data_IF_175133176849
#
_entry.id   IF_175133176849
#
_cell.length_a   1.000
_cell.length_b   1.000
_cell.length_c   1.000
_cell.angle_alpha   90.00
_cell.angle_beta   90.00
_cell.angle_gamma   90.00
#
_symmetry.space_group_name_H-M   'P 1'
#
loop_
_entity.id
_entity.type
_entity.pdbx_description
1 polymer ?
#
# COMPACT_ATOMS: atom_id res chain seq x y z
N UNK A 1 12.19 -30.91 -3.42
CA UNK A 1 13.92 -30.36 -2.32
C UNK A 1 15.01 -30.49 -2.67
N UNK A 2 15.76 -31.55 -3.27
CA UNK A 2 16.66 -32.04 -3.61
C UNK A 2 17.41 -31.29 -4.40
N UNK A 3 17.14 -30.00 -5.04
CA UNK A 3 17.68 -29.62 -6.02
C UNK A 3 18.11 -28.04 -5.42
N UNK A 4 17.80 -27.71 -4.26
CA UNK A 4 17.63 -26.18 -3.81
C UNK A 4 19.56 -25.91 -3.32
N UNK A 5 20.04 -27.32 -2.50
CA UNK A 5 21.54 -27.10 -1.68
C UNK A 5 22.53 -27.22 -2.73
N UNK A 6 22.57 -27.39 -3.94
CA UNK A 6 23.71 -27.38 -5.23
C UNK A 6 24.20 -26.24 -5.15
N UNK A 7 24.11 -25.52 -4.78
CA UNK A 7 24.57 -23.52 -4.78
C UNK A 7 24.35 -22.40 -3.76
N UNK A 8 24.11 -23.32 -2.86
CA UNK A 8 24.26 -22.50 -1.12
C UNK A 8 25.32 -22.37 -0.74
N UNK A 9 25.86 -20.82 -1.12
CA UNK A 9 27.32 -20.35 -0.78
C UNK A 9 27.29 -20.03 0.81
N UNK A 10 26.07 -19.84 1.18
CA UNK A 10 25.98 -19.13 2.57
C UNK A 10 24.51 -19.04 2.84
N UNK A 11 24.36 -19.23 4.18
CA UNK A 11 23.09 -19.03 4.86
C UNK A 11 22.13 -17.78 4.75
N UNK A 12 22.54 -16.64 3.96
CA UNK A 12 21.53 -15.76 3.63
C UNK A 12 21.38 -16.25 2.40
N UNK A 13 22.08 -16.41 1.52
CA UNK A 13 21.62 -16.97 -0.16
C UNK A 13 21.00 -18.37 -0.13
N UNK A 14 20.62 -18.92 0.91
CA UNK A 14 19.79 -20.25 1.02
C UNK A 14 18.18 -19.23 1.20
N UNK A 15 18.49 -17.77 1.87
CA UNK A 15 16.63 -17.37 2.67
C UNK A 15 16.64 -16.60 1.37
N UNK A 16 17.48 -15.45 0.54
CA UNK A 16 17.71 -15.49 -0.89
C UNK A 16 16.91 -16.08 -2.07
N UNK A 17 17.19 -17.36 -2.21
CA UNK A 17 16.56 -17.88 -3.01
C UNK A 17 14.84 -18.82 -2.40
N UNK A 18 14.89 -18.97 -0.99
CA UNK A 18 13.72 -19.17 -1.06
C UNK A 18 12.55 -17.83 -0.93
N UNK A 19 12.73 -16.47 -1.18
CA UNK A 19 12.38 -15.40 -1.30
C UNK A 19 11.76 -14.91 -2.69
N UNK A 20 13.25 -15.44 -3.87
CA UNK A 20 13.21 -15.51 -4.91
C UNK A 20 12.24 -16.58 -5.64
N UNK A 21 11.85 -17.88 -5.36
CA UNK A 21 10.80 -18.65 -5.34
C UNK A 21 9.70 -17.98 -5.06
N UNK A 22 9.15 -17.58 -4.04
CA UNK A 22 7.73 -16.53 -3.51
C UNK A 22 7.65 -15.60 -4.49
N UNK A 23 8.31 -15.13 -5.12
CA UNK A 23 8.37 -13.51 -6.01
C UNK A 23 6.87 -14.32 -6.69
N UNK A 24 6.27 -13.17 -6.74
CA UNK A 24 4.86 -13.33 -7.63
C UNK A 24 5.12 -13.36 -9.04
N UNK A 25 4.05 -14.61 -9.87
CA UNK A 25 4.59 -15.22 -10.94
C UNK A 25 4.48 -14.26 -12.10
N UNK A 26 3.84 -12.77 -11.94
CA UNK A 26 3.33 -11.26 -12.55
C UNK A 26 4.32 -10.54 -12.20
N UNK A 27 5.62 -10.86 -12.07
CA UNK A 27 6.64 -10.14 -11.80
C UNK A 27 6.67 -8.67 -13.05
N UNK A 28 6.17 -7.54 -13.03
CA UNK A 28 6.38 -6.30 -14.07
C UNK A 28 7.52 -5.81 -13.84
N UNK A 29 7.64 -5.88 -14.96
CA UNK A 29 9.14 -5.23 -15.48
C UNK A 29 9.52 -3.99 -14.95
N UNK A 30 9.64 -3.36 -14.00
CA UNK A 30 9.48 -1.96 -12.95
C UNK A 30 9.74 -1.73 -14.38
N UNK A 31 9.11 -0.26 -14.46
CA UNK A 31 9.08 0.93 -15.64
C UNK A 31 10.65 1.87 -14.44
N UNK A 32 10.91 2.48 -15.47
CA UNK A 32 11.52 3.54 -14.59
C UNK A 32 11.23 5.02 -13.76
N UNK A 33 11.31 4.85 -12.58
CA UNK A 33 10.62 5.67 -11.64
C UNK A 33 10.70 7.48 -11.65
N UNK A 34 10.28 8.21 -12.34
CA UNK A 34 10.87 9.45 -11.86
C UNK A 34 10.60 9.59 -10.73
N UNK A 35 11.49 10.10 -9.85
CA UNK A 35 11.75 10.31 -8.09
C UNK A 35 10.60 11.13 -7.45
N UNK A 36 9.64 10.04 -7.33
CA UNK A 36 8.13 10.16 -6.96
C UNK A 36 8.11 9.99 -5.91
N UNK A 37 7.82 11.00 -4.55
CA UNK A 37 7.64 10.51 -3.26
C UNK A 37 6.58 9.81 -3.00
N UNK A 38 6.66 8.31 -2.60
CA UNK A 38 6.16 7.78 -2.17
C UNK A 38 5.51 8.62 -0.66
N UNK A 39 4.07 8.54 -0.79
CA UNK A 39 3.17 9.62 0.33
C UNK A 39 3.45 7.90 1.52
N UNK A 40 3.65 9.04 2.86
CA UNK A 40 3.45 7.91 3.83
C UNK A 40 1.90 7.79 4.32
N UNK A 41 1.44 6.73 4.58
CA UNK A 41 0.42 5.87 5.51
C UNK A 41 -0.67 6.77 5.68
N UNK A 42 -0.13 7.78 6.56
CA UNK A 42 -0.91 9.10 7.33
C UNK A 42 -1.37 10.00 5.84
N UNK A 43 -0.18 10.34 5.24
CA UNK A 43 -0.78 11.31 3.88
C UNK A 43 -2.06 10.44 3.11
N UNK A 44 -1.81 9.08 2.80
CA UNK A 44 -2.77 7.91 1.88
C UNK A 44 -3.81 8.06 2.25
N UNK A 45 -4.09 7.56 3.94
CA UNK A 45 -5.08 7.85 4.57
C UNK A 45 -6.41 9.46 4.74
N UNK A 46 -5.17 10.39 4.65
CA UNK A 46 -5.97 12.12 4.45
C UNK A 46 -6.19 12.21 3.13
N UNK A 47 -5.88 11.63 2.38
CA UNK A 47 -6.68 11.84 0.92
C UNK A 47 -7.17 10.42 0.25
N UNK A 48 -7.97 9.46 1.60
CA UNK A 48 -8.80 8.70 1.57
C UNK A 48 -8.46 7.31 1.25
N UNK A 49 -7.66 6.88 0.94
CA UNK A 49 -6.76 5.61 0.96
C UNK A 49 -7.01 5.16 2.22
N UNK A 50 -8.05 3.81 2.07
CA UNK A 50 -7.84 2.76 3.05
C UNK A 50 -6.87 1.53 3.21
N UNK A 51 -6.01 1.35 4.27
CA UNK A 51 -5.23 -0.12 4.56
C UNK A 51 -5.79 -1.01 4.87
N UNK A 52 -5.96 -2.32 4.46
CA UNK A 52 -6.35 -3.33 4.39
C UNK A 52 -5.76 -4.46 4.13
N UNK A 53 -5.60 -5.61 5.38
CA UNK A 53 -4.75 -6.23 5.50
C UNK A 53 -5.15 -7.72 4.69
N UNK A 54 -4.39 -8.22 3.45
CA UNK A 54 -4.84 -9.60 2.82
C UNK A 54 -3.64 -10.75 2.93
N UNK A 55 -4.13 -11.77 2.96
CA UNK A 55 -3.44 -12.74 3.27
C UNK A 55 -2.91 -13.28 1.54
N UNK A 56 -1.44 -13.28 1.48
CA UNK A 56 -1.02 -13.71 0.62
C UNK A 56 -0.03 -14.54 0.07
N UNK A 57 0.78 -15.19 -0.59
CA UNK A 57 1.53 -16.30 -0.75
C UNK A 57 3.01 -15.47 -0.77
N UNK A 58 2.96 -14.37 -1.08
CA UNK A 58 4.29 -14.06 -1.11
C UNK A 58 4.28 -12.69 -0.21
N UNK A 59 5.41 -12.01 0.34
CA UNK A 59 5.37 -10.76 1.34
C UNK A 59 5.34 -9.62 0.45
N UNK A 60 5.66 -9.67 -0.61
CA UNK A 60 5.98 -8.83 -1.96
C UNK A 60 4.56 -8.10 -2.86
N UNK A 61 3.31 -8.90 -2.04
CA UNK A 61 2.34 -9.01 -2.89
C UNK A 61 1.69 -8.25 -2.48
N UNK A 62 1.96 -6.27 -2.75
CA UNK A 62 1.32 -5.59 -1.95
C UNK A 62 0.31 -5.14 -3.29
N UNK A 63 -0.89 -4.59 -2.94
CA UNK A 63 -1.71 -3.85 -4.23
C UNK A 63 -2.48 -2.99 -3.82
N UNK A 64 -2.75 -2.04 -5.20
CA UNK A 64 -3.68 -1.25 -5.17
C UNK A 64 -5.28 -1.18 -5.72
N UNK A 65 -6.02 -0.83 -5.20
CA UNK A 65 -7.31 -0.95 -5.76
C UNK A 65 -7.72 0.76 -5.56
N UNK A 66 -7.07 1.22 -6.91
CA UNK A 66 -7.74 2.63 -7.44
C UNK A 66 -9.62 2.82 -7.34
N UNK A 67 -10.18 1.73 -8.07
CA UNK A 67 -12.12 2.07 -7.69
C UNK A 67 -12.27 2.28 -6.44
N UNK A 68 -12.04 1.43 -5.20
CA UNK A 68 -11.95 1.38 -3.64
C UNK A 68 -11.54 2.22 -3.09
N UNK A 69 -10.04 3.03 -3.40
CA UNK A 69 -9.08 3.58 -2.74
C UNK A 69 -8.53 2.54 -1.61
N UNK A 70 -8.16 1.37 -1.76
CA UNK A 70 -7.72 0.17 -0.74
C UNK A 70 -6.03 -0.19 -1.47
N UNK A 71 -5.20 -0.01 -0.37
CA UNK A 71 -4.12 -0.59 -0.47
C UNK A 71 -4.06 -1.77 0.23
N UNK A 72 -3.70 -2.80 -0.53
CA UNK A 72 -3.67 -3.82 0.00
C UNK A 72 -2.14 -4.62 0.83
N UNK A 73 -2.00 -4.84 2.08
CA UNK A 73 -0.74 -4.97 2.31
C UNK A 73 -0.95 -6.53 3.09
N UNK A 74 0.18 -7.78 2.38
CA UNK A 74 0.24 -9.11 3.27
C UNK A 74 0.70 -8.75 4.82
N UNK A 75 -0.28 -9.65 5.59
CA UNK A 75 0.14 -9.23 7.09
C UNK A 75 1.73 -9.76 7.08
N UNK A 76 2.19 -9.12 8.45
CA UNK A 76 3.63 -9.74 9.09
C UNK A 76 3.72 -9.54 10.24
N UNK A 77 4.52 -10.18 10.72
CA UNK A 77 4.94 -10.41 12.16
C UNK A 77 6.01 -9.02 12.63
N UNK A 78 6.18 -8.95 13.45
CA UNK A 78 7.53 -8.36 14.36
C UNK A 78 7.62 -9.28 15.00
N UNK A 79 9.37 -9.53 14.68
CA UNK A 79 10.50 -9.79 15.27
C UNK A 79 11.58 -10.88 14.54
N UNK A 80 11.35 -12.34 14.08
CA UNK A 80 12.68 -13.01 13.71
C UNK A 80 12.46 -12.61 11.79
N UNK A 81 11.07 -12.45 11.53
CA UNK A 81 10.99 -12.12 10.16
C UNK A 81 11.85 -10.64 9.77
N UNK A 82 11.80 -9.74 10.78
CA UNK A 82 12.30 -8.53 10.44
C UNK A 82 13.72 -8.65 10.18
N UNK A 83 14.21 -9.47 11.30
CA UNK A 83 16.07 -9.27 10.99
C UNK A 83 16.54 -10.22 10.08
N UNK A 84 15.77 -10.95 9.50
CA UNK A 84 15.80 -11.63 7.96
C UNK A 84 15.55 -10.85 7.07
N UNK A 85 14.44 -10.04 7.15
CA UNK A 85 14.70 -8.78 6.40
C UNK A 85 15.51 -8.26 6.31
N UNK A 86 16.17 -7.64 7.46
CA UNK A 86 17.85 -6.88 7.40
C UNK A 86 18.75 -7.24 6.91
N UNK A 87 18.85 -8.80 6.63
CA UNK A 87 20.13 -9.41 6.70
C UNK A 87 20.13 -9.65 5.35
N UNK A 88 18.86 -9.61 4.39
CA UNK A 88 18.72 -10.15 3.15
C UNK A 88 18.86 -8.86 2.50
N UNK A 89 18.58 -7.84 2.75
CA UNK A 89 18.84 -6.24 2.27
C UNK A 89 20.34 -6.11 2.38
N UNK A 90 21.00 -6.04 3.50
CA UNK A 90 22.19 -6.06 3.35
C UNK A 90 23.13 -7.19 2.57
N UNK A 91 22.68 -7.60 2.29
CA UNK A 91 23.58 -9.01 1.51
C UNK A 91 23.19 -8.43 0.13
N UNK A 92 21.68 -7.92 -0.41
CA UNK A 92 21.23 -7.32 -1.76
C UNK A 92 22.19 -6.17 -1.85
N UNK A 93 22.44 -5.39 -0.72
CA UNK A 93 23.03 -3.90 -0.79
C UNK A 93 24.47 -4.32 -1.30
N UNK A 94 25.48 -5.49 -0.48
CA UNK A 94 26.83 -6.04 -0.81
C UNK A 94 27.00 -6.31 -1.95
N UNK A 95 26.22 -6.80 -2.34
CA UNK A 95 26.10 -8.01 -3.80
C UNK A 95 25.19 -7.24 -4.97
N UNK A 96 25.01 -6.13 -5.09
CA UNK A 96 24.30 -5.88 -5.91
C UNK A 96 24.37 -6.51 -7.31
N UNK A 97 23.22 -7.04 -8.03
CA UNK A 97 23.04 -7.61 -8.76
C UNK A 97 22.06 -7.29 -9.73
N UNK A 98 21.30 -6.04 -9.57
CA UNK A 98 20.80 -5.37 -10.33
C UNK A 98 18.97 -5.69 -9.86
N UNK A 99 18.13 -6.66 -9.11
CA UNK A 99 17.15 -7.31 -9.17
C UNK A 99 17.44 -7.77 -7.40
N UNK A 100 16.91 -6.30 -6.81
CA UNK A 100 16.76 -6.78 -5.50
C UNK A 100 15.93 -6.43 -4.84
N UNK A 101 14.71 -7.44 -4.60
CA UNK A 101 13.28 -7.20 -4.45
C UNK A 101 13.21 -6.87 -2.95
N UNK A 102 14.47 -7.45 -2.03
CA UNK A 102 14.20 -7.25 -0.51
C UNK A 102 14.38 -6.09 -0.39
N UNK A 103 15.54 -5.27 -1.03
CA UNK A 103 15.52 -3.26 -0.85
C UNK A 103 14.46 -2.99 -1.70
N UNK A 104 13.72 -3.60 -2.70
CA UNK A 104 12.90 -2.39 -3.42
C UNK A 104 11.63 -2.61 -2.18
N UNK A 105 11.21 -4.07 -1.71
CA UNK A 105 10.46 -3.93 -0.70
C UNK A 105 10.90 -3.61 0.86
N UNK A 106 11.72 -3.07 1.39
CA UNK A 106 12.81 -2.42 2.83
C UNK A 106 12.55 -0.74 2.24
N UNK A 107 12.75 -0.48 0.81
CA UNK A 107 12.54 0.47 0.28
C UNK A 107 11.06 1.48 0.29
N UNK A 108 10.45 0.59 -0.35
CA UNK A 108 8.97 0.80 -0.38
C UNK A 108 7.99 1.09 1.14
N UNK A 109 8.52 0.39 1.91
CA UNK A 109 7.64 0.21 2.76
C UNK A 109 8.37 1.64 4.13
N UNK A 110 9.57 1.43 4.31
CA UNK A 110 10.35 2.77 5.24
C UNK A 110 9.85 4.26 4.18
N UNK A 111 9.30 4.03 2.91
CA UNK A 111 8.80 5.36 2.75
C UNK A 111 7.62 5.55 3.08
N UNK A 112 6.36 4.09 3.11
CA UNK A 112 5.23 4.10 3.95
C UNK A 112 5.30 4.39 5.46
N UNK A 113 6.15 3.68 5.90
CA UNK A 113 6.10 4.31 7.55
C UNK A 113 7.36 5.18 7.93
N UNK A 114 7.27 6.38 7.79
CA UNK A 114 7.83 7.62 8.49
C UNK A 114 7.54 8.15 9.81
N UNK A 115 6.68 7.63 10.57
CA UNK A 115 6.02 7.83 11.67
C UNK A 115 5.62 6.69 12.82
N UNK A 116 5.24 7.24 13.56
CA UNK A 116 4.97 6.13 14.86
C UNK A 116 3.33 6.03 14.26
N UNK A 117 2.63 6.72 14.11
CA UNK A 117 1.52 6.83 13.93
C UNK A 117 0.89 5.91 12.19
N UNK A 118 2.27 6.19 11.28
CA UNK A 118 2.30 5.25 10.35
C UNK A 118 1.89 3.60 10.55
N UNK A 119 3.32 3.30 11.73
CA UNK A 119 3.11 1.93 12.58
C UNK A 119 1.77 1.78 13.16
N UNK A 120 1.28 2.65 14.03
CA UNK A 120 -0.17 2.25 14.47
C UNK A 120 -1.18 2.14 13.37
N UNK A 121 -1.20 2.85 12.21
CA UNK A 121 -2.11 2.50 11.37
C UNK A 121 -2.35 1.34 10.77
N UNK A 122 -0.61 0.50 10.29
CA UNK A 122 -0.43 -1.18 10.21
C UNK A 122 -1.03 -2.06 11.48
N UNK A 123 -1.00 -1.88 12.74
CA UNK A 123 -1.84 -2.19 13.31
C UNK A 123 -2.87 -2.40 13.56
N UNK A 124 -3.34 -0.85 13.52
CA UNK A 124 -5.35 -0.71 13.17
C UNK A 124 -5.94 -1.56 12.23
N UNK A 125 -4.94 -1.49 11.13
CA UNK A 125 -5.76 -2.31 10.06
C UNK A 125 -4.97 -3.93 9.54
N UNK A 126 -4.67 -4.32 11.08
CA UNK A 126 -4.13 -5.85 11.21
C UNK A 126 -3.08 -6.02 10.05
N UNK A 127 -2.37 -4.49 9.46
CA UNK A 127 -0.99 -5.91 8.69
C UNK A 127 0.19 -6.05 9.64
N UNK A 128 0.14 -5.44 10.18
CA UNK A 128 1.04 -5.32 11.30
C UNK A 128 0.52 -6.26 12.39
N UNK A 129 0.74 -7.31 12.36
CA UNK A 129 0.61 -8.76 13.87
C UNK A 129 1.49 -8.10 15.12
N UNK A 130 0.72 -7.50 16.15
CA UNK A 130 1.30 -7.45 17.35
C UNK A 130 1.17 -8.74 18.07
N UNK A 131 2.12 -9.37 18.23
CA UNK A 131 2.23 -10.24 20.02
C UNK A 131 2.52 -9.50 20.98
N UNK A 132 1.51 -9.90 21.93
CA UNK A 132 0.85 -9.45 23.31
C UNK A 132 2.04 -9.00 23.87
N UNK A 133 3.33 -9.27 23.94
CA UNK A 133 4.31 -9.17 24.63
C UNK A 133 5.64 -8.19 23.68
N UNK A 134 4.88 -7.51 22.92
CA UNK A 134 6.01 -6.22 22.01
C UNK A 134 5.39 -5.25 22.14
N UNK A 135 4.83 -4.06 23.38
CA UNK A 135 4.46 -2.91 23.08
C UNK A 135 6.22 -2.20 22.80
N UNK A 136 6.96 -2.58 23.61
CA UNK A 136 8.41 -1.62 23.46
C UNK A 136 9.00 -2.08 22.50
N UNK A 137 8.68 -3.17 21.75
CA UNK A 137 9.40 -3.29 20.58
C UNK A 137 9.13 -2.95 19.07
N UNK A 138 7.55 -1.83 19.17
CA UNK A 138 7.02 -1.15 17.79
C UNK A 138 8.06 -0.35 18.30
N UNK A 139 8.67 0.72 19.11
CA UNK A 139 9.10 2.28 19.06
C UNK A 139 10.21 2.02 18.15
N UNK A 140 10.99 0.35 18.52
CA UNK A 140 12.14 0.06 18.17
C UNK A 140 11.98 -0.32 16.57
N UNK A 141 11.24 -0.93 16.07
CA UNK A 141 10.66 -0.93 14.89
C UNK A 141 10.50 -0.14 13.89
N UNK A 142 9.41 1.04 14.67
CA UNK A 142 9.75 2.47 13.81
C UNK A 142 11.25 2.85 13.53
N UNK A 143 11.79 2.79 14.69
CA UNK A 143 13.17 3.84 14.53
C UNK A 143 13.83 3.31 13.50
N UNK A 144 13.67 1.48 13.77
CA UNK A 144 14.76 0.45 12.52
C UNK A 144 14.28 0.63 11.18
N UNK A 145 12.92 0.64 10.77
CA UNK A 145 12.61 0.64 9.31
C UNK A 145 12.66 2.17 8.92
N UNK A 146 12.65 2.85 9.69
CA UNK A 146 12.91 4.54 9.41
C UNK A 146 14.40 4.48 9.06
N UNK A 147 15.04 4.07 9.74
CA UNK A 147 16.72 4.21 9.40
C UNK A 147 16.88 3.03 8.38
N UNK A 148 16.45 2.23 8.80
CA UNK A 148 17.34 0.73 7.73
C UNK A 148 16.88 1.61 6.21
N UNK A 149 15.43 1.73 5.58
CA UNK A 149 15.41 2.37 4.51
C UNK A 149 15.85 3.53 4.71
N UNK A 150 16.57 4.45 4.60
CA UNK A 150 17.46 6.19 4.41
C UNK A 150 18.47 5.10 4.37
N UNK A 151 19.32 5.50 2.54
CA UNK A 151 20.58 5.32 2.29
C UNK A 151 20.53 3.87 1.73
N UNK A 152 19.17 3.53 1.32
CA UNK A 152 19.02 2.02 0.12
C UNK A 152 19.45 2.58 -1.02
N UNK A 153 20.06 1.83 -1.76
CA UNK A 153 20.39 1.96 -3.20
C UNK A 153 19.33 0.84 -3.75
N UNK A 154 18.17 1.77 -4.53
CA UNK A 154 17.43 1.19 -5.41
C UNK A 154 17.63 1.34 -6.88
N UNK A 155 17.32 0.14 -7.90
CA UNK A 155 17.50 0.79 -9.27
C UNK A 155 16.27 1.50 -9.89
N UNK A 156 16.31 2.50 -9.98
CA UNK A 156 15.53 3.31 -10.71
C UNK A 156 14.59 3.10 -11.79
N UNK A 157 15.54 2.17 -12.93
CA UNK A 157 15.24 1.83 -13.62
C UNK A 157 14.39 0.05 -13.76
N UNK A 158 14.74 0.01 -12.98
CA UNK A 158 13.80 -1.34 -12.11
C UNK A 158 13.10 -1.58 -11.04
N UNK A 159 13.02 -0.65 -10.43
CA UNK A 159 12.54 -0.61 -8.75
C UNK A 159 10.72 -1.26 -8.95
N UNK A 160 10.48 -2.19 -8.15
CA UNK A 160 9.68 -3.26 -8.35
C UNK A 160 8.43 -2.67 -8.09
N UNK A 161 7.96 -2.01 -6.78
CA UNK A 161 6.97 -1.44 -6.48
C UNK A 161 6.50 0.11 -7.67
N UNK A 162 7.16 0.79 -8.70
CA UNK A 162 7.49 1.82 -9.44
C UNK A 162 6.06 2.32 -9.73
N UNK A 163 5.24 1.14 -10.83
CA UNK A 163 3.61 1.29 -10.75
C UNK A 163 2.81 1.37 -9.71
N UNK A 164 2.81 1.33 -8.68
CA UNK A 164 2.21 1.19 -7.40
C UNK A 164 2.36 2.73 -6.52
N UNK A 165 3.53 2.86 -6.69
CA UNK A 165 3.71 4.38 -6.24
C UNK A 165 3.25 5.31 -7.31
N UNK A 166 3.19 5.28 -8.51
CA UNK A 166 2.93 6.12 -9.53
C UNK A 166 1.15 5.86 -9.21
N UNK A 167 0.66 5.12 -9.32
CA UNK A 167 -1.01 4.89 -8.68
C UNK A 167 -1.12 6.01 -7.48
N UNK A 168 -0.47 5.32 -6.54
CA UNK A 168 -0.56 6.26 -5.12
C UNK A 168 -0.53 7.45 -5.54
N UNK A 169 0.08 7.79 -5.77
CA UNK A 169 0.68 9.47 -6.04
C UNK A 169 -0.33 10.37 -6.86
N UNK A 170 -0.59 9.78 -8.22
CA UNK A 170 -1.77 10.13 -9.12
C UNK A 170 -3.06 10.05 -8.38
N UNK A 171 -3.49 8.69 -7.40
CA UNK A 171 -4.42 8.71 -6.30
C UNK A 171 -4.92 9.78 -5.56
N UNK A 172 -3.05 10.25 -4.82
CA UNK A 172 -3.22 11.69 -4.33
C UNK A 172 -3.59 13.21 -4.70
N UNK A 173 -3.29 12.90 -6.03
CA UNK A 173 -3.23 14.44 -6.66
C UNK A 173 -4.32 14.57 -7.48
N UNK A 174 -5.32 13.27 -7.61
CA UNK A 174 -6.54 13.57 -8.16
C UNK A 174 -8.05 13.93 -7.02
N UNK A 175 -8.32 15.42 -7.23
CA UNK A 175 -9.08 16.00 -6.37
C UNK A 175 -10.62 14.97 -5.64
N UNK A 176 -10.86 14.39 -7.49
CA UNK A 176 -12.29 13.51 -7.42
C UNK A 176 -11.93 12.28 -6.62
N UNK A 177 -10.54 11.74 -6.93
CA UNK A 177 -10.76 10.41 -5.62
C UNK A 177 -10.60 10.98 -4.12
N UNK A 178 -10.68 12.26 -3.94
CA UNK A 178 -10.82 12.67 -2.21
C UNK A 178 -12.47 12.77 -2.08
N UNK A 179 -13.10 13.65 -3.49
CA UNK A 179 -14.53 13.71 -2.74
C UNK A 179 -14.87 12.24 -3.12
N UNK A 180 -14.70 11.15 -4.19
CA UNK A 180 -15.02 10.18 -4.12
C UNK A 180 -15.34 8.71 -3.00
N UNK A 181 -14.04 9.65 -2.12
CA UNK A 181 -14.31 8.74 -0.71
C UNK A 181 -14.94 9.23 0.13
N UNK A 182 -15.12 10.76 0.20
CA UNK A 182 -16.11 11.18 0.74
C UNK A 182 -17.67 10.51 0.62
N UNK A 183 -18.04 10.90 -0.38
CA UNK A 183 -19.26 10.43 -1.08
C UNK A 183 -19.71 8.83 -1.01
N UNK A 184 -18.58 8.32 -1.22
CA UNK A 184 -18.55 6.85 -0.62
C UNK A 184 -19.08 6.46 1.30
N UNK A 185 -18.21 7.29 1.66
CA UNK A 185 -18.85 7.04 3.08
C UNK A 185 -19.71 7.91 3.86
N UNK A 186 -20.24 8.69 3.22
CA UNK A 186 -21.55 9.55 3.38
C UNK A 186 -22.37 9.41 2.83
N UNK A 187 -22.83 8.56 1.25
CA UNK A 187 -23.83 7.68 0.99
C UNK A 187 -23.82 6.58 1.23
N UNK A 188 -22.98 5.71 0.64
CA UNK A 188 -23.15 4.44 1.13
C UNK A 188 -23.52 3.79 2.52
N UNK A 189 -22.88 4.29 3.68
CA UNK A 189 -22.89 4.15 4.74
C UNK A 189 -24.54 4.90 5.80
N UNK A 190 -24.69 5.76 5.21
CA UNK A 190 -26.46 6.17 5.06
C UNK A 190 -27.27 6.22 4.75
N UNK A 191 -28.43 5.33 4.80
CA UNK A 191 -29.62 4.96 4.16
C UNK A 191 -30.50 6.30 3.70
N UNK A 192 -30.57 7.06 4.84
CA UNK A 192 -31.43 8.14 5.23
C UNK A 192 -30.55 8.84 4.10
N UNK A 193 -29.80 9.51 3.54
CA UNK A 193 -28.90 10.67 2.60
C UNK A 193 -29.68 10.05 1.53
N UNK A 194 -29.53 8.62 0.48
CA UNK A 194 -29.98 8.08 -0.26
C UNK A 194 -31.36 8.57 -0.36
N UNK A 195 -32.57 8.03 0.69
CA UNK A 195 -33.75 8.77 0.34
C UNK A 195 -33.81 10.26 0.40
N UNK A 196 -33.14 11.40 1.12
CA UNK A 196 -33.60 12.73 1.15
C UNK A 196 -33.13 12.84 -0.40
N UNK A 197 -31.87 12.46 -1.05
CA UNK A 197 -31.04 12.76 -2.52
C UNK A 197 -32.18 12.33 -3.75
N UNK A 198 -33.06 10.85 -3.80
CA UNK A 198 -34.17 10.42 -4.53
C UNK A 198 -35.18 11.29 -4.76
N UNK A 199 -35.89 11.46 -3.47
CA UNK A 199 -36.84 12.52 -2.84
C UNK A 199 -36.73 13.65 -3.42
N UNK A 200 -35.62 14.34 -3.49
CA UNK A 200 -35.19 15.93 -3.96
C UNK A 200 -35.01 15.86 -5.39
N UNK A 201 -34.60 14.71 -5.94
CA UNK A 201 -34.20 14.78 -7.86
C UNK A 201 -35.75 14.43 -7.81
N UNK A 202 -36.81 13.76 -7.70
CA UNK A 202 -38.06 13.38 -8.17
C UNK A 202 -39.17 14.73 -8.00
N UNK A 203 -38.92 15.28 -6.62
CA UNK A 203 -39.31 16.96 -6.23
C UNK A 203 -38.64 17.93 -7.90
N UNK A 204 -37.44 17.72 -8.07
CA UNK A 204 -37.24 18.29 -9.29
C UNK A 204 -37.32 18.41 -10.27
N UNK A 205 -37.62 17.23 -10.75
CA UNK A 205 -38.54 16.63 -12.00
C UNK A 205 -39.94 16.96 -11.95
N UNK A 206 -40.59 17.11 -10.82
CA UNK A 206 -41.78 16.97 -10.77
C UNK A 206 -41.65 18.55 -10.89
N UNK A 207 -41.03 19.61 -9.94
CA UNK A 207 -41.15 20.93 -10.52
C UNK A 207 -40.97 21.61 -12.04
N UNK A 208 -39.27 21.12 -12.24
CA UNK A 208 -39.61 21.67 -13.54
C UNK A 208 -40.71 21.05 -14.75
N UNK A 209 -41.31 20.10 -14.58
CA UNK A 209 -42.70 19.76 -15.34
C UNK A 209 -43.90 20.61 -15.31
N UNK A 210 -44.03 20.87 -13.79
CA UNK A 210 -45.20 21.94 -13.70
C UNK A 210 -44.43 23.12 -14.69
N UNK A 211 -43.50 23.91 -13.94
CA UNK A 211 -43.04 25.14 -14.66
C UNK A 211 -42.99 25.40 -16.00
N UNK A 212 -43.01 24.09 -16.85
CA UNK A 212 -42.95 23.92 -18.63
C UNK A 212 -43.96 24.10 -18.70
N UNK A 213 -44.70 22.87 -18.61
CA UNK A 213 -46.25 22.80 -18.78
C UNK A 213 -47.09 24.23 -17.99
N UNK A 214 -46.89 25.01 -17.23
CA UNK A 214 -47.07 27.17 -16.65
C UNK A 214 -47.54 27.55 -17.75
N UNK A 215 -45.99 27.41 -18.32
CA UNK A 215 -45.23 28.44 -19.68
C UNK A 215 -46.02 27.78 -21.25
N UNK A 216 -46.40 26.77 -21.12
CA UNK A 216 -47.28 26.27 -22.47
C UNK A 216 -48.45 26.33 -22.53
N UNK A 217 -49.19 26.60 -21.63
CA UNK A 217 -50.08 26.44 -21.25
C UNK A 217 -51.37 28.24 -21.26
N UNK A 218 -50.20 28.92 -21.21
CA UNK A 218 -50.61 30.53 -20.55
C UNK A 218 -49.60 31.34 -22.17
#
# INVERSE_FOLDING_TARGET
MENLLGSVEHFVNLFTKVYEVDLPLDSHVGKKSKHEIIPSLTLLCKAGVKIEAEPAKSIFDIRFNWTKGVLKIPPFWLGTEFEVIRNVVAYEQCHYSGDCYMSDYAYFMGNLVKTPRDLELLVESKVLLEDKMLSEGLEKYASSVINDATGLIVNDDKFFYADICEELEEYCRNPWSRWNAVLRQKHFNTPWVVIFVIAAALLLTLTLTQTISSIVLH
#
